data_IF_044013983062
#
_entry.id   IF_044013983062
#
_cell.length_a   1.000
_cell.length_b   1.000
_cell.length_c   1.000
_cell.angle_alpha   90.00
_cell.angle_beta   90.00
_cell.angle_gamma   90.00
#
_symmetry.space_group_name_H-M   'P 1'
#
loop_
_entity.id
_entity.type
_entity.pdbx_description
1 polymer ?
#
# COMPACT_ATOMS: atom_id res chain seq x y z
N UNK A 1 20.96 1.05 19.69
CA UNK A 1 19.64 1.88 19.74
C UNK A 1 18.68 0.92 19.02
N UNK A 2 17.55 0.35 19.74
CA UNK A 2 16.58 -1.02 19.03
C UNK A 2 15.81 -0.56 18.80
N UNK A 3 14.86 -0.48 17.65
CA UNK A 3 13.83 0.26 17.11
C UNK A 3 12.53 -0.94 17.21
N UNK A 4 11.48 -0.03 17.73
CA UNK A 4 10.41 -1.43 17.49
C UNK A 4 9.66 -0.97 16.53
N UNK A 5 8.76 -2.13 16.39
CA UNK A 5 8.00 -2.32 15.39
C UNK A 5 7.21 -1.13 15.17
N UNK A 6 6.44 -0.16 15.64
CA UNK A 6 6.03 1.05 15.83
C UNK A 6 6.98 2.58 15.40
N UNK A 7 8.55 2.35 16.13
CA UNK A 7 9.15 2.99 15.61
C UNK A 7 9.61 2.75 13.94
N UNK A 8 9.93 1.69 13.77
CA UNK A 8 9.97 1.31 12.15
C UNK A 8 8.87 1.77 11.30
N UNK A 9 7.87 1.33 11.65
CA UNK A 9 6.52 1.59 11.27
C UNK A 9 6.66 3.51 11.20
N UNK A 10 7.16 4.14 11.92
CA UNK A 10 6.83 5.66 12.25
C UNK A 10 8.17 6.61 11.37
N UNK A 11 9.67 5.64 11.25
CA UNK A 11 10.46 6.16 10.24
C UNK A 11 9.92 5.84 8.96
N UNK A 12 9.21 4.86 8.47
CA UNK A 12 8.64 4.76 7.48
C UNK A 12 7.91 4.83 6.96
N UNK A 13 7.27 5.34 7.79
CA UNK A 13 6.06 6.54 7.19
C UNK A 13 6.59 7.94 6.95
N UNK A 14 7.69 8.17 7.57
CA UNK A 14 8.39 9.50 7.64
C UNK A 14 8.89 9.52 6.17
N UNK A 15 9.72 8.42 5.84
CA UNK A 15 10.18 8.23 4.46
C UNK A 15 9.98 8.09 3.63
N UNK A 16 8.30 7.86 3.76
CA UNK A 16 7.64 7.72 2.02
C UNK A 16 7.40 8.96 1.97
N UNK A 17 6.26 9.72 3.50
CA UNK A 17 5.98 11.06 2.98
C UNK A 17 7.11 12.37 2.60
N UNK A 18 8.03 12.08 2.75
CA UNK A 18 9.43 12.90 2.05
C UNK A 18 9.49 12.28 0.69
N UNK A 19 9.57 10.64 0.16
CA UNK A 19 9.69 10.79 -1.44
C UNK A 19 8.24 11.11 -1.98
N UNK A 20 7.15 10.95 -1.61
CA UNK A 20 5.97 11.30 -2.00
C UNK A 20 5.18 12.76 -1.73
N UNK A 21 5.73 13.65 -0.80
CA UNK A 21 6.16 15.27 -1.31
C UNK A 21 7.26 15.71 -2.50
N UNK A 22 8.16 14.68 -2.74
CA UNK A 22 8.90 14.99 -3.92
C UNK A 22 8.42 14.45 -5.16
N UNK A 23 7.63 13.33 -5.27
CA UNK A 23 6.95 12.93 -6.94
C UNK A 23 6.14 11.69 -6.59
N UNK A 24 4.84 11.64 -6.33
CA UNK A 24 3.49 11.26 -6.59
C UNK A 24 3.65 10.52 -8.40
N UNK A 25 4.78 10.02 -9.16
CA UNK A 25 5.18 9.94 -10.25
C UNK A 25 4.22 8.86 -10.70
N UNK A 26 3.05 9.16 -11.90
CA UNK A 26 2.13 8.47 -12.56
C UNK A 26 2.95 7.04 -13.53
N UNK A 27 2.57 6.13 -13.06
CA UNK A 27 3.18 5.00 -13.85
C UNK A 27 3.17 5.39 -16.01
N UNK A 28 4.55 4.90 -16.27
CA UNK A 28 5.04 5.55 -17.54
C UNK A 28 3.83 4.89 -18.78
N UNK A 29 3.31 3.45 -18.19
CA UNK A 29 2.54 2.32 -18.83
C UNK A 29 0.92 2.53 -18.94
N UNK A 30 0.67 3.33 -18.09
CA UNK A 30 -0.86 3.97 -18.27
C UNK A 30 -1.85 2.80 -17.11
N UNK A 31 -1.17 2.10 -16.80
CA UNK A 31 -1.75 1.20 -16.17
C UNK A 31 -1.79 1.38 -14.67
N UNK A 32 -2.96 1.31 -13.90
CA UNK A 32 -3.12 1.21 -12.74
C UNK A 32 -2.81 -0.03 -11.84
N UNK A 33 -2.53 0.08 -10.46
CA UNK A 33 -2.05 -0.90 -9.98
C UNK A 33 -3.36 -1.11 -8.98
N UNK A 34 -3.87 -2.29 -9.20
CA UNK A 34 -5.64 -2.56 -7.76
C UNK A 34 -4.77 -3.24 -6.89
N UNK A 35 -5.27 -3.01 -5.75
CA UNK A 35 -4.66 -4.07 -4.71
C UNK A 35 -6.23 -4.47 -4.15
N UNK A 36 -6.72 -5.73 -4.38
CA UNK A 36 -7.85 -6.26 -3.61
C UNK A 36 -7.03 -7.16 -2.49
N UNK A 37 -7.72 -7.45 -1.16
CA UNK A 37 -7.26 -8.00 0.02
C UNK A 37 -8.70 -8.87 0.68
N UNK A 38 -8.80 -9.86 0.90
CA UNK A 38 -9.52 -10.22 2.43
C UNK A 38 -8.36 -10.95 3.48
N UNK A 39 -9.18 -10.13 4.89
CA UNK A 39 -7.83 -10.20 5.70
C UNK A 39 -9.13 -10.42 7.25
N UNK A 40 -9.65 -12.05 7.65
CA UNK A 40 -9.91 -12.38 8.50
C UNK A 40 -10.81 -10.97 9.90
N UNK A 41 -11.90 -10.94 10.25
CA UNK A 41 -11.89 -9.60 10.94
C UNK A 41 -11.46 -10.16 12.24
N UNK A 42 -11.25 -11.27 12.85
CA UNK A 42 -10.57 -11.20 14.07
C UNK A 42 -8.58 -10.33 13.77
N UNK A 43 -8.74 -9.95 12.52
CA UNK A 43 -7.11 -9.76 12.52
C UNK A 43 -7.59 -7.77 12.29
N UNK A 44 -8.65 -6.91 12.68
CA UNK A 44 -8.81 -5.92 12.90
C UNK A 44 -7.76 -4.75 12.17
N UNK A 45 -6.85 -5.25 13.49
CA UNK A 45 -4.99 -4.43 13.24
C UNK A 45 -4.84 -4.08 12.13
N UNK A 46 -4.64 -5.52 11.57
CA UNK A 46 -3.82 -6.40 10.10
C UNK A 46 -5.05 -4.87 8.68
N UNK A 47 -6.10 -4.98 9.12
CA UNK A 47 -6.55 -4.01 8.18
C UNK A 47 -6.74 -2.64 8.55
N UNK A 48 -6.13 -2.34 9.24
CA UNK A 48 -6.18 -1.29 9.52
C UNK A 48 -4.72 -1.03 9.51
N UNK A 49 -3.47 -1.17 9.67
CA UNK A 49 -2.10 -1.31 8.80
C UNK A 49 -2.30 -1.37 7.25
N UNK A 50 -2.71 -1.97 6.73
CA UNK A 50 -3.06 -2.60 5.25
C UNK A 50 -3.66 -0.96 4.48
N UNK A 51 -4.89 -0.61 4.91
CA UNK A 51 -5.07 0.47 4.91
C UNK A 51 -4.29 1.66 4.88
N UNK A 52 -3.85 2.09 6.31
CA UNK A 52 -3.32 3.31 5.95
C UNK A 52 -1.75 3.25 5.16
N UNK A 53 -1.09 1.78 5.36
CA UNK A 53 -0.02 1.55 4.08
C UNK A 53 -0.59 1.99 2.67
N UNK A 54 -1.93 1.60 1.94
CA UNK A 54 -2.14 2.07 1.16
C UNK A 54 -2.55 3.64 1.26
N UNK A 55 -3.29 4.40 1.76
CA UNK A 55 -3.02 5.33 1.76
C UNK A 55 -1.79 6.31 1.68
N UNK A 56 -0.56 6.07 2.81
CA UNK A 56 0.77 6.53 2.26
C UNK A 56 1.08 6.39 1.25
N UNK A 57 0.91 5.26 0.52
CA UNK A 57 1.56 5.08 -1.07
C UNK A 57 0.31 6.09 -1.55
N UNK A 58 -0.10 6.54 -1.58
CA UNK A 58 -1.26 7.24 -2.41
C UNK A 58 -2.40 6.35 -3.32
N UNK A 59 -2.98 4.57 -2.99
CA UNK A 59 -4.16 4.58 -3.41
C UNK A 59 -5.08 5.00 -2.94
N UNK A 60 -6.38 4.84 -3.68
CA UNK A 60 -7.58 5.58 -2.86
C UNK A 60 -8.57 4.19 -3.42
N UNK A 61 -9.38 4.05 -1.87
CA UNK A 61 -10.62 3.13 -2.28
C UNK A 61 -11.13 3.46 -3.64
N UNK A 62 -11.34 2.43 -3.83
CA UNK A 62 -12.58 2.20 -5.17
C UNK A 62 -13.58 1.33 -4.72
N UNK A 63 -13.31 0.42 -3.84
CA UNK A 63 -14.53 -0.33 -3.53
C UNK A 63 -14.71 -0.76 -2.00
N UNK A 64 -15.24 -1.14 -0.91
CA UNK A 64 -14.59 -1.97 0.21
C UNK A 64 -13.80 -3.03 -0.22
N UNK A 65 -12.89 -3.29 0.54
CA UNK A 65 -11.51 -4.32 0.25
C UNK A 65 -10.63 -3.93 -1.15
N UNK A 66 -10.81 -3.18 -2.00
CA UNK A 66 -10.54 -2.65 -3.59
C UNK A 66 -10.23 -1.17 -3.41
N UNK A 67 -9.08 -1.45 -3.57
CA UNK A 67 -8.02 0.08 -4.00
C UNK A 67 -6.94 0.24 -4.92
N UNK A 68 -7.10 1.48 -5.70
CA UNK A 68 -6.44 1.58 -6.67
C UNK A 68 -5.30 2.63 -6.38
N UNK A 69 -4.16 2.44 -7.49
CA UNK A 69 -3.28 3.73 -7.45
C UNK A 69 -2.83 4.19 -8.91
N UNK A 70 -3.00 5.17 -9.52
CA UNK A 70 -2.46 5.64 -11.04
C UNK A 70 -0.59 5.34 -11.12
N UNK A 71 -0.25 5.37 -9.56
CA UNK A 71 1.14 6.25 -9.20
C UNK A 71 2.32 4.85 -9.20
N UNK A 72 3.27 4.95 -9.62
CA UNK A 72 4.70 4.16 -10.09
C UNK A 72 5.05 3.68 -8.34
N UNK A 73 3.92 2.57 -7.68
CA UNK A 73 4.65 2.41 -6.40
C UNK A 73 4.15 0.70 -6.02
N UNK A 74 4.51 0.74 -7.35
CA UNK A 74 4.45 -1.45 -7.46
C UNK A 74 5.17 -2.14 -6.35
N UNK A 75 6.87 -1.76 -6.19
CA UNK A 75 7.68 -2.29 -5.70
C UNK A 75 7.48 -1.76 -4.22
N UNK A 76 7.38 -0.48 -3.65
CA UNK A 76 7.12 -0.01 -2.66
C UNK A 76 6.03 -0.69 -1.52
N UNK A 77 5.20 -1.26 -2.37
CA UNK A 77 3.49 -1.78 -2.14
C UNK A 77 4.07 -3.45 -1.98
N UNK A 78 4.78 -4.07 -2.25
CA UNK A 78 4.93 -5.48 -2.01
C UNK A 78 5.99 -5.47 -1.24
N UNK A 79 7.56 -4.86 -1.19
CA UNK A 79 8.00 -4.44 -0.03
C UNK A 79 6.94 -4.29 1.27
N UNK A 80 6.60 -3.46 1.89
CA UNK A 80 5.44 -2.87 2.62
C UNK A 80 4.21 -4.22 2.63
N UNK A 81 3.95 -4.72 2.28
CA UNK A 81 3.04 -6.34 2.54
C UNK A 81 3.79 -7.01 3.00
N UNK A 82 5.04 -7.33 2.89
CA UNK A 82 6.08 -8.41 2.84
C UNK A 82 6.61 -8.43 4.18
N UNK A 83 6.98 -6.58 4.76
CA UNK A 83 7.64 -6.18 5.57
C UNK A 83 6.24 -6.33 7.35
N UNK A 84 4.76 -6.46 6.57
CA UNK A 84 4.33 -6.13 7.68
C UNK A 84 3.23 -7.72 7.59
N UNK A 85 4.12 -8.64 6.80
CA UNK A 85 2.98 -9.94 6.86
C UNK A 85 1.72 -10.04 6.22
N UNK A 86 1.63 -9.18 5.27
CA UNK A 86 0.40 -9.07 5.08
C UNK A 86 -0.21 -9.76 3.23
N UNK A 87 0.67 -9.88 2.80
CA UNK A 87 1.10 -10.71 1.51
C UNK A 87 0.22 -11.62 0.94
N UNK A 88 0.01 -12.30 2.00
CA UNK A 88 -0.54 -13.84 1.72
C UNK A 88 -2.21 -13.37 2.15
N UNK A 89 -3.01 -12.25 2.42
CA UNK A 89 -4.10 -11.83 2.28
C UNK A 89 -4.20 -11.43 1.41
N UNK A 90 -3.56 -10.58 0.38
CA UNK A 90 -3.33 -9.14 -0.91
C UNK A 90 -3.10 -10.08 -2.20
N UNK A 91 -3.95 -9.35 -2.78
CA UNK A 91 -3.69 -9.96 -4.72
C UNK A 91 -3.19 -8.41 -5.27
N UNK A 92 -2.25 -8.16 -5.73
CA UNK A 92 -1.88 -6.81 -6.73
C UNK A 92 -2.06 -7.49 -7.87
N UNK A 93 -2.88 -6.48 -8.73
CA UNK A 93 -3.09 -6.77 -9.96
C UNK A 93 -2.59 -5.10 -10.86
N UNK A 94 -2.02 -5.52 -12.23
CA UNK A 94 -1.75 -4.35 -13.13
C UNK A 94 -3.47 -4.33 -14.12
N UNK A 95 -3.92 -3.34 -13.83
CA UNK A 95 -4.94 -3.09 -14.70
C UNK A 95 -4.60 -1.80 -15.64
N UNK A 96 -5.38 -2.04 -16.96
CA UNK A 96 -4.94 -1.05 -18.02
C UNK A 96 -6.15 -0.31 -18.11
N UNK A 97 -7.27 -0.93 -17.73
CA UNK A 97 -8.24 -0.13 -17.93
C UNK A 97 -9.91 -0.29 -17.04
N UNK A 98 -10.15 1.40 -16.37
CA UNK A 98 -11.54 0.98 -15.14
C UNK A 98 -12.58 1.89 -16.09
N UNK A 99 -13.54 1.00 -15.99
CA UNK A 99 -15.12 1.54 -16.44
C UNK A 99 -15.72 1.54 -15.11
#
# INVERSE_FOLDING_TARGET
>A
MILTKKGVHKALKASFKIENASKKKKRKDGKWIMVIFDIPKKNEKKRGILRSVLQDLGYKMFQKSVWISPYDVFERTEKLLQFYSLDAFVRILLVEEIK
#
